data_IF_608373223328
#
_entry.id   IF_608373223328
#
_cell.length_a   1.000
_cell.length_b   1.000
_cell.length_c   1.000
_cell.angle_alpha   90.00
_cell.angle_beta   90.00
_cell.angle_gamma   90.00
#
_symmetry.space_group_name_H-M   'P 1'
#
loop_
_entity.id
_entity.type
_entity.pdbx_description
1 polymer ?
#
# COMPACT_ATOMS: atom_id res chain seq x y z
N UNK A 1 9.94 -12.51 -3.90
CA UNK A 1 11.42 -12.24 -3.99
C UNK A 1 12.25 -13.45 -3.76
N UNK A 2 12.61 -13.52 -4.62
CA UNK A 2 13.31 -15.32 -4.90
C UNK A 2 14.95 -14.57 -4.22
N UNK A 3 15.22 -15.05 -2.93
CA UNK A 3 16.63 -15.26 -2.58
C UNK A 3 16.91 -16.85 -2.73
N UNK A 4 17.22 -17.10 -3.90
CA UNK A 4 17.74 -18.62 -3.71
C UNK A 4 19.24 -18.58 -3.44
N UNK A 5 18.92 -19.88 -3.04
CA UNK A 5 19.86 -20.10 -1.96
C UNK A 5 21.67 -20.65 -3.22
N UNK A 6 21.69 -20.09 -4.25
CA UNK A 6 22.84 -19.29 -4.98
C UNK A 6 23.18 -17.95 -4.52
N UNK A 7 22.68 -17.24 -3.83
CA UNK A 7 23.06 -15.69 -3.52
C UNK A 7 23.96 -16.08 -2.83
N UNK A 8 25.26 -15.24 -2.90
CA UNK A 8 26.46 -14.78 -2.19
C UNK A 8 26.20 -14.38 -0.31
N UNK A 9 26.36 -15.61 0.42
CA UNK A 9 26.08 -15.67 1.78
C UNK A 9 26.15 -14.26 2.66
N UNK A 10 26.50 -13.13 2.40
CA UNK A 10 27.41 -11.85 2.70
C UNK A 10 26.03 -11.18 2.47
N UNK A 11 25.15 -11.47 1.48
CA UNK A 11 23.65 -10.96 1.27
C UNK A 11 22.96 -11.45 1.77
N UNK A 12 22.83 -13.07 1.84
CA UNK A 12 21.84 -13.91 2.30
C UNK A 12 21.44 -13.20 4.09
N UNK A 13 22.41 -13.03 4.66
CA UNK A 13 23.26 -12.92 6.07
C UNK A 13 22.24 -11.46 6.78
N UNK A 14 21.80 -10.74 5.28
CA UNK A 14 21.37 -9.26 5.65
C UNK A 14 19.78 -9.61 5.55
N UNK A 15 19.46 -10.02 5.11
CA UNK A 15 17.65 -10.74 4.99
C UNK A 15 17.52 -11.86 5.96
N UNK A 16 16.30 -11.29 6.38
CA UNK A 16 15.24 -11.79 7.79
C UNK A 16 14.06 -12.26 6.76
N UNK A 17 13.86 -13.00 6.66
CA UNK A 17 12.53 -13.99 6.19
C UNK A 17 11.58 -14.26 7.67
N UNK A 18 9.99 -13.57 7.31
CA UNK A 18 9.37 -14.07 7.95
C UNK A 18 8.01 -14.46 7.58
N UNK A 19 7.17 -15.29 7.69
CA UNK A 19 5.99 -15.66 6.91
C UNK A 19 4.54 -15.32 8.05
N UNK A 20 3.93 -14.70 7.32
CA UNK A 20 2.37 -14.30 8.27
C UNK A 20 1.31 -14.53 7.38
N UNK A 21 0.30 -15.61 8.16
CA UNK A 21 -0.99 -15.84 7.46
C UNK A 21 -1.89 -14.54 6.86
N UNK A 22 -2.41 -15.01 5.56
CA UNK A 22 -3.13 -13.88 5.31
C UNK A 22 -4.35 -13.45 6.26
N UNK A 23 -4.12 -11.91 6.19
CA UNK A 23 -5.48 -11.50 7.35
C UNK A 23 -6.28 -10.28 6.72
N UNK A 24 -7.59 -10.32 7.36
CA UNK A 24 -8.62 -9.26 6.84
C UNK A 24 -9.27 -9.27 7.90
N UNK A 25 -10.19 -7.91 8.12
CA UNK A 25 -11.16 -7.56 9.34
C UNK A 25 -12.21 -8.98 9.14
N UNK A 26 -12.41 -9.05 10.28
CA UNK A 26 -14.19 -10.01 10.06
C UNK A 26 -14.73 -9.06 9.43
N UNK A 27 -15.71 -9.64 8.73
CA UNK A 27 -16.78 -9.40 7.56
C UNK A 27 -16.12 -8.71 6.34
N UNK A 28 -15.23 -8.83 6.30
CA UNK A 28 -14.52 -8.25 5.22
C UNK A 28 -14.24 -8.99 3.97
N UNK A 29 -14.35 -10.33 3.64
CA UNK A 29 -14.85 -11.11 2.84
C UNK A 29 -14.77 -10.57 1.42
N UNK A 30 -15.56 -9.60 1.39
CA UNK A 30 -15.83 -9.23 -0.28
C UNK A 30 -14.89 -7.99 -0.28
N UNK A 31 -13.86 -7.42 0.33
CA UNK A 31 -12.68 -6.69 0.21
C UNK A 31 -11.26 -8.33 -0.38
N UNK A 32 -11.22 -9.34 0.30
CA UNK A 32 -10.88 -10.10 0.08
C UNK A 32 -10.91 -10.42 -1.60
N UNK A 33 -11.96 -10.69 -2.00
CA UNK A 33 -12.47 -11.61 -3.25
C UNK A 33 -12.42 -10.25 -4.52
N UNK A 34 -11.90 -8.96 -3.72
CA UNK A 34 -12.06 -7.42 -5.09
C UNK A 34 -11.41 -8.12 -5.99
N UNK A 35 -11.39 -7.77 -7.02
CA UNK A 35 -10.20 -8.02 -8.30
C UNK A 35 -9.45 -8.89 -8.24
N UNK A 36 -8.40 -8.94 -7.62
CA UNK A 36 -7.42 -10.84 -7.17
C UNK A 36 -7.23 -11.09 -6.11
N UNK A 37 -7.70 -12.03 -5.54
CA UNK A 37 -7.53 -12.74 -4.19
C UNK A 37 -6.13 -11.92 -3.46
N UNK A 38 -6.71 -11.43 -2.42
CA UNK A 38 -5.19 -10.73 -1.35
C UNK A 38 -4.87 -9.27 -1.97
N UNK A 39 -5.57 -8.59 -2.87
CA UNK A 39 -5.15 -7.39 -3.78
C UNK A 39 -5.17 -5.98 -2.42
N UNK A 40 -6.31 -5.96 -1.71
CA UNK A 40 -7.03 -5.30 -0.82
C UNK A 40 -6.00 -5.71 0.58
N UNK A 41 -5.03 -6.70 0.77
CA UNK A 41 -4.56 -7.30 2.21
C UNK A 41 -3.81 -5.96 2.72
N UNK A 42 -2.84 -5.48 2.01
CA UNK A 42 -1.95 -4.34 1.99
C UNK A 42 -2.71 -3.25 2.53
N UNK A 43 -3.83 -2.65 2.53
CA UNK A 43 -4.62 -2.12 3.58
C UNK A 43 -5.09 -2.25 5.07
N UNK A 44 -4.43 -3.26 5.51
CA UNK A 44 -4.20 -3.83 6.74
C UNK A 44 -3.48 -3.76 7.82
N UNK A 45 -2.16 -3.70 6.59
CA UNK A 45 -0.52 -3.92 7.36
C UNK A 45 -0.48 -2.93 8.40
N UNK A 46 -1.18 -1.55 9.09
CA UNK A 46 -0.68 -0.88 10.08
C UNK A 46 -1.62 -2.35 11.76
N UNK A 47 -2.50 -3.53 11.18
CA UNK A 47 -3.17 -4.42 12.22
C UNK A 47 -2.31 -5.29 12.30
N UNK A 48 -1.69 -6.14 11.48
CA UNK A 48 -1.22 -7.20 10.86
C UNK A 48 0.08 -6.65 11.48
N UNK A 49 0.65 -5.73 12.03
CA UNK A 49 2.52 -5.45 12.18
C UNK A 49 1.95 -4.63 13.01
N UNK A 50 1.52 -4.35 14.32
CA UNK A 50 1.24 -3.75 15.17
C UNK A 50 2.93 -2.59 16.07
N UNK A 51 3.76 -3.81 16.04
CA UNK A 51 4.95 -3.55 16.33
C UNK A 51 5.74 -2.49 15.54
N UNK A 52 5.70 -2.54 14.40
CA UNK A 52 6.29 -2.14 13.01
C UNK A 52 5.71 -0.78 13.33
N UNK A 53 6.88 0.30 12.50
CA UNK A 53 6.99 1.76 12.90
C UNK A 53 6.59 2.39 11.76
N UNK A 54 7.07 1.21 10.44
CA UNK A 54 7.19 1.76 8.54
C UNK A 54 7.78 0.52 8.55
N UNK A 55 7.22 0.07 7.05
CA UNK A 55 7.32 -0.37 6.06
C UNK A 55 6.99 0.08 4.98
N UNK A 56 7.88 -0.84 3.78
CA UNK A 56 7.73 -0.59 2.12
C UNK A 56 7.07 -1.92 1.73
N UNK A 57 5.81 -1.57 1.30
CA UNK A 57 5.20 -2.29 0.60
C UNK A 57 5.71 -2.41 -0.98
N UNK A 58 6.10 -4.11 -1.64
CA UNK A 58 6.40 -4.16 -2.43
C UNK A 58 5.69 -4.98 -3.00
N UNK A 59 4.83 -4.93 -4.76
CA UNK A 59 4.28 -6.10 -5.59
C UNK A 59 5.36 -7.35 -5.91
N UNK A 60 4.88 -8.23 -5.83
CA UNK A 60 6.07 -9.64 -6.03
C UNK A 60 6.58 -10.04 -7.25
N UNK A 61 6.02 -9.06 -8.68
CA UNK A 61 6.45 -9.05 -9.84
C UNK A 61 7.40 -8.23 -10.16
N UNK A 62 8.23 -7.14 -9.10
CA UNK A 62 9.17 -6.45 -8.94
C UNK A 62 10.57 -6.94 -9.10
N UNK A 63 11.16 -6.35 -9.28
CA UNK A 63 12.75 -6.89 -9.27
C UNK A 63 13.68 -5.23 -8.90
N UNK A 64 14.83 -5.11 -7.59
CA UNK A 64 15.44 -4.06 -7.35
C UNK A 64 16.74 -4.10 -8.26
N UNK A 65 17.06 -2.99 -9.24
CA UNK A 65 18.27 -2.53 -9.82
C UNK A 65 19.53 -1.45 -8.78
N UNK A 66 18.72 -1.44 -7.41
CA UNK A 66 19.07 -0.48 -6.97
C UNK A 66 19.06 -1.12 -5.66
N UNK A 67 20.22 -0.56 -4.38
CA UNK A 67 20.02 -0.93 -3.00
C UNK A 67 18.56 -0.81 -2.36
N UNK A 68 17.91 -1.41 -1.60
CA UNK A 68 16.34 -1.36 -1.38
C UNK A 68 16.53 -0.16 0.25
N UNK A 69 17.78 0.27 0.27
CA UNK A 69 18.19 1.19 0.87
C UNK A 69 17.97 2.47 0.56
N UNK A 70 18.36 2.54 -0.77
CA UNK A 70 17.78 3.77 -1.27
C UNK A 70 16.45 3.74 -1.22
N UNK A 71 15.57 3.32 -1.30
CA UNK A 71 14.07 3.51 -1.42
C UNK A 71 14.13 3.51 0.15
N UNK A 72 14.32 3.06 1.09
CA UNK A 72 13.94 3.37 2.52
C UNK A 72 14.35 4.81 2.89
N UNK A 73 15.80 5.52 2.34
CA UNK A 73 15.95 6.49 2.37
C UNK A 73 15.25 7.84 1.92
N UNK A 74 13.81 7.44 1.35
CA UNK A 74 12.83 8.54 1.30
C UNK A 74 11.81 8.50 2.23
N UNK A 75 11.69 7.93 3.32
CA UNK A 75 11.40 8.42 4.80
C UNK A 75 12.03 9.32 5.17
N UNK A 76 13.23 10.20 4.76
CA UNK A 76 13.73 11.02 5.83
C UNK A 76 13.53 11.82 4.98
N UNK A 77 12.83 12.11 3.90
CA UNK A 77 11.80 13.62 3.37
C UNK A 77 10.62 13.45 4.07
N UNK A 78 10.07 12.62 4.49
CA UNK A 78 8.97 12.64 5.31
C UNK A 78 8.78 13.90 6.12
N UNK A 79 8.16 15.32 6.19
CA UNK A 79 7.53 16.09 6.95
C UNK A 79 6.61 15.72 8.48
N UNK A 80 6.37 15.90 9.20
CA UNK A 80 5.36 15.56 10.77
C UNK A 80 4.30 14.98 10.35
N UNK A 81 3.81 15.68 9.03
CA UNK A 81 2.31 15.20 8.86
C UNK A 81 2.24 13.50 7.26
N UNK A 82 3.17 13.57 6.61
CA UNK A 82 3.08 12.74 5.61
C UNK A 82 3.11 10.96 6.41
N UNK A 83 2.28 10.35 6.21
CA UNK A 83 1.94 8.93 6.83
C UNK A 83 2.25 8.13 5.19
N UNK A 84 2.34 7.57 4.30
CA UNK A 84 2.85 7.34 2.77
C UNK A 84 3.09 8.49 1.69
N UNK A 85 3.88 7.68 1.14
CA UNK A 85 4.51 7.47 -0.20
C UNK A 85 4.33 7.18 -1.61
N UNK A 86 3.70 7.34 -2.36
CA UNK A 86 3.78 6.15 -3.89
C UNK A 86 4.58 7.38 -5.04
N UNK A 87 4.62 6.40 -5.90
CA UNK A 87 4.67 7.20 -7.46
C UNK A 87 3.73 7.46 -8.38
N UNK A 88 3.54 8.47 -8.89
CA UNK A 88 2.57 8.62 -10.19
C UNK A 88 2.18 7.45 -11.00
N UNK A 89 0.95 7.44 -11.05
CA UNK A 89 0.30 6.84 -12.03
C UNK A 89 0.10 7.01 -13.15
N UNK A 90 1.01 6.93 -14.30
CA UNK A 90 1.31 7.11 -15.59
C UNK A 90 0.05 6.73 -16.55
N UNK A 91 -1.02 5.83 -16.29
CA UNK A 91 -1.81 5.36 -16.60
C UNK A 91 -3.48 4.85 -15.58
N UNK A 92 -4.25 4.52 -16.45
CA UNK A 92 -5.27 4.38 -15.80
C UNK A 92 -6.23 5.83 -15.37
N UNK A 93 -5.58 6.57 -14.53
CA UNK A 93 -6.41 8.03 -14.18
C UNK A 93 -6.31 9.02 -15.27
N UNK A 94 -7.59 9.80 -14.80
CA UNK A 94 -7.51 11.21 -15.99
C UNK A 94 -8.29 10.71 -17.49
N UNK A 95 -8.48 9.09 -17.34
CA UNK A 95 -9.26 8.97 -18.51
C UNK A 95 -10.77 8.21 -18.68
N UNK A 96 -11.14 8.69 -19.37
CA UNK A 96 -13.18 8.69 -19.73
C UNK A 96 -13.41 7.24 -18.85
N UNK A 97 -12.51 6.20 -19.01
CA UNK A 97 -12.75 5.11 -17.99
C UNK A 97 -12.71 5.09 -16.65
N UNK A 98 -11.97 6.04 -16.22
CA UNK A 98 -11.48 6.42 -14.91
C UNK A 98 -13.29 6.68 -14.15
N UNK A 99 -13.54 6.48 -12.92
CA UNK A 99 -14.92 6.45 -12.54
C UNK A 99 -14.52 6.91 -11.05
N UNK A 100 -13.69 7.19 -10.68
CA UNK A 100 -13.56 7.45 -9.52
C UNK A 100 -12.51 8.88 -9.20
N UNK A 101 -12.89 10.00 -8.02
CA UNK A 101 -12.02 10.50 -7.81
C UNK A 101 -10.45 10.07 -7.37
N UNK A 102 -9.23 10.39 -7.97
CA UNK A 102 -7.69 10.26 -7.40
C UNK A 102 -6.63 11.33 -7.64
N UNK A 103 -5.93 11.04 -7.02
CA UNK A 103 -4.97 11.95 -6.06
C UNK A 103 -4.17 12.88 -7.34
N UNK A 104 -4.04 13.76 -7.33
CA UNK A 104 -3.47 15.14 -7.47
C UNK A 104 -3.90 14.41 -9.21
N UNK A 105 -2.90 14.66 -10.66
CA UNK A 105 -3.40 14.85 -12.15
C UNK A 105 -3.25 13.58 -12.84
N UNK A 106 -2.35 12.75 -12.04
CA UNK A 106 -2.29 11.20 -12.28
C UNK A 106 -2.81 10.14 -11.69
N UNK A 107 -3.06 10.50 -10.48
CA UNK A 107 -3.21 9.33 -9.43
C UNK A 107 -2.19 8.71 -8.82
N UNK A 108 -1.86 7.91 -8.20
CA UNK A 108 -1.17 7.14 -7.33
C UNK A 108 -1.39 5.49 -8.01
N UNK A 109 0.15 4.87 -7.60
CA UNK A 109 0.78 3.42 -8.04
C UNK A 109 0.71 3.05 -6.67
N UNK A 110 0.14 2.11 -6.50
CA UNK A 110 0.46 1.45 -5.63
C UNK A 110 1.20 0.67 -5.11
N UNK A 111 1.84 -0.14 -6.66
CA UNK A 111 2.82 -1.39 -6.23
C UNK A 111 4.13 -1.18 -5.53
N UNK A 112 4.42 0.14 -5.19
CA UNK A 112 5.10 0.41 -4.28
C UNK A 112 4.68 1.73 -3.57
N UNK A 113 4.78 0.99 -1.95
CA UNK A 113 4.31 1.78 -0.77
C UNK A 113 5.29 2.54 0.17
N UNK A 114 5.86 3.38 0.44
CA UNK A 114 5.84 3.73 1.49
C UNK A 114 5.09 3.89 2.59
N UNK A 115 4.94 3.43 3.80
CA UNK A 115 3.93 2.98 4.80
C UNK A 115 4.44 3.56 6.29
N UNK A 116 4.18 4.95 6.68
CA UNK A 116 4.65 5.10 8.12
C UNK A 116 3.38 4.73 9.08
N UNK A 117 3.65 2.89 9.59
CA UNK A 117 2.37 2.13 10.05
C UNK A 117 2.21 3.10 11.61
N UNK A 118 2.71 3.70 12.26
CA UNK A 118 2.64 5.07 13.24
C UNK A 118 1.67 5.44 13.18
N UNK A 119 1.82 6.40 12.24
CA UNK A 119 1.05 7.54 11.84
C UNK A 119 -0.21 7.19 11.02
N UNK A 120 -0.52 5.54 10.66
CA UNK A 120 -1.35 5.38 9.92
C UNK A 120 -2.67 5.20 11.11
N UNK A 121 -1.99 3.91 11.99
CA UNK A 121 -2.29 4.13 13.13
C UNK A 121 -3.77 5.12 13.53
N UNK A 122 -2.66 6.16 14.12
CA UNK A 122 -3.51 7.58 14.53
C UNK A 122 -4.35 8.44 13.13
N UNK A 123 -4.49 7.31 12.23
CA UNK A 123 -5.07 8.48 11.05
C UNK A 123 -6.58 8.52 11.22
N UNK A 124 -7.10 9.98 11.17
CA UNK A 124 -8.60 10.66 11.86
C UNK A 124 -9.36 9.74 11.23
N UNK A 125 -10.08 9.75 12.25
CA UNK A 125 -11.96 9.12 11.80
C UNK A 125 -12.11 8.29 12.04
N UNK A 126 -10.93 7.46 13.08
CA UNK A 126 -11.46 5.81 13.49
C UNK A 126 -10.81 5.12 13.00
N UNK A 127 -9.26 5.64 12.41
CA UNK A 127 -7.83 4.74 12.10
C UNK A 127 -7.94 4.79 10.46
N UNK A 128 -7.16 4.34 9.99
CA UNK A 128 -6.57 3.84 8.66
C UNK A 128 -7.50 3.05 8.07
N UNK A 129 -7.53 1.95 9.24
CA UNK A 129 -8.04 0.53 8.95
C UNK A 129 -9.69 1.26 8.34
N UNK A 130 -10.75 2.08 9.32
CA UNK A 130 -11.51 2.64 8.81
C UNK A 130 -11.89 3.68 8.15
N UNK A 131 -10.99 4.25 7.55
CA UNK A 131 -11.12 5.06 6.33
C UNK A 131 -11.25 4.39 5.09
N UNK A 132 -10.13 3.68 4.71
CA UNK A 132 -10.13 2.34 3.74
C UNK A 132 -11.56 1.83 3.68
N UNK A 133 -12.42 1.40 4.93
CA UNK A 133 -13.71 0.70 4.87
C UNK A 133 -14.67 1.27 4.60
N UNK A 134 -14.81 2.76 4.87
CA UNK A 134 -15.44 3.87 4.37
C UNK A 134 -15.12 4.22 3.03
N UNK A 135 -14.21 4.50 2.31
CA UNK A 135 -14.38 4.29 1.18
C UNK A 135 -14.73 3.43 0.05
N UNK A 136 -14.14 2.12 0.72
CA UNK A 136 -14.71 1.02 -0.35
C UNK A 136 -16.05 0.82 0.07
N UNK A 137 -17.14 0.85 0.78
CA UNK A 137 -18.25 0.81 1.26
C UNK A 137 -19.22 1.69 0.39
N UNK A 138 -18.51 2.94 0.07
CA UNK A 138 -19.07 4.57 -0.50
C UNK A 138 -18.59 4.01 -1.84
N UNK A 139 -17.57 3.25 -2.39
CA UNK A 139 -17.26 3.36 -3.82
C UNK A 139 -17.33 2.16 -4.79
N UNK A 140 -17.28 0.84 -3.93
CA UNK A 140 -17.10 -0.52 -4.44
C UNK A 140 -17.98 -0.91 -5.62
N UNK A 141 -19.04 -0.28 -6.34
CA UNK A 141 -19.23 -0.21 -7.37
C UNK A 141 -18.99 0.28 -8.50
N UNK A 142 -18.00 1.54 -8.48
CA UNK A 142 -17.24 2.09 -9.34
C UNK A 142 -16.00 1.63 -9.25
N UNK A 143 -15.31 1.02 -8.12
CA UNK A 143 -13.99 0.43 -7.96
C UNK A 143 -13.55 -0.22 -8.89
N UNK A 144 -12.59 -0.31 -9.74
CA UNK A 144 -11.66 -1.31 -10.34
C UNK A 144 -10.71 -1.55 -10.27
N UNK A 145 -9.54 -0.61 -9.69
CA UNK A 145 -8.61 -1.07 -9.41
C UNK A 145 -8.21 -0.95 -7.61
N UNK A 146 -8.84 -1.81 -7.08
CA UNK A 146 -9.31 -2.69 -5.47
C UNK A 146 -8.80 -1.41 -4.98
N UNK A 147 -7.30 -1.74 -4.09
CA UNK A 147 -6.69 -0.66 -3.19
C UNK A 147 -6.17 0.24 -3.98
N UNK A 148 -5.51 0.16 -4.84
CA UNK A 148 -5.05 1.46 -5.83
C UNK A 148 -6.17 2.40 -6.06
N UNK A 149 -7.64 1.74 -6.52
CA UNK A 149 -9.12 3.22 -6.41
C UNK A 149 -8.99 3.63 -4.92
N UNK A 150 -8.94 2.78 -4.01
CA UNK A 150 -9.34 3.18 -2.32
C UNK A 150 -8.23 4.10 -2.39
N UNK A 151 -6.93 3.80 -2.30
CA UNK A 151 -5.88 5.02 -1.79
C UNK A 151 -6.15 6.25 -2.75
N UNK A 152 -6.07 6.08 -3.80
CA UNK A 152 -6.68 7.38 -4.65
C UNK A 152 -7.64 8.16 -4.19
N UNK A 153 -8.75 7.44 -3.90
CA UNK A 153 -9.77 7.86 -3.32
C UNK A 153 -9.78 8.71 -2.13
N UNK A 154 -8.84 8.04 -1.06
CA UNK A 154 -9.11 8.22 0.16
C UNK A 154 -7.81 9.78 0.10
N UNK A 155 -7.13 9.40 -1.03
CA UNK A 155 -6.07 11.11 -0.59
C UNK A 155 -6.79 11.83 -1.90
N UNK A 156 -7.48 12.14 -2.45
CA UNK A 156 -8.26 13.09 -3.47
C UNK A 156 -8.44 14.19 -2.88
N UNK A 157 -8.54 14.60 -2.02
CA UNK A 157 -8.52 15.91 -1.67
C UNK A 157 -7.14 16.34 -0.68
N UNK A 158 -6.15 16.00 -0.55
CA UNK A 158 -4.66 16.14 0.26
C UNK A 158 -4.22 17.04 -0.62
N UNK A 159 -4.45 18.52 -0.76
CA UNK A 159 -3.78 19.27 -1.39
C UNK A 159 -3.11 20.05 -0.79
#
# INVERSE_FOLDING_TARGET
MLICCEWPVEYQRRVIFEWHPVWYPKDREDMRLMFRTCATERLFLPEMFPSVDAAIYIDTDLIFLRPPEELWAEFEKFDEVQLAAMAPCLFHYGSSKNKVPFYGDTGLNAGVMHMNLTRMKDFPGGGWIAANMKVFDTFKKRIKLADQDILNILFYKVS
#
